data_IF_393394333601
#
_entry.id   IF_393394333601
#
_cell.length_a   1.000
_cell.length_b   1.000
_cell.length_c   1.000
_cell.angle_alpha   90.00
_cell.angle_beta   90.00
_cell.angle_gamma   90.00
#
_symmetry.space_group_name_H-M   'P 1'
#
loop_
_entity.id
_entity.type
_entity.pdbx_description
1 polymer ?
#
# COMPACT_ATOMS: atom_id res chain seq x y z
N UNK A 1 40.23 -35.95 -41.04
CA UNK A 1 39.29 -37.00 -40.95
C UNK A 1 37.88 -36.08 -41.33
N UNK A 2 37.16 -36.46 -42.34
CA UNK A 2 35.64 -35.71 -41.85
C UNK A 2 35.15 -36.70 -41.26
N UNK A 3 33.63 -36.04 -40.68
CA UNK A 3 32.17 -36.64 -40.43
C UNK A 3 31.81 -35.79 -39.47
N UNK A 4 30.68 -35.04 -39.16
CA UNK A 4 29.67 -35.24 -40.39
C UNK A 4 28.09 -34.14 -39.68
N UNK A 5 27.26 -33.39 -40.59
CA UNK A 5 26.47 -32.57 -39.60
C UNK A 5 25.51 -33.75 -39.38
N UNK A 6 24.16 -33.34 -38.25
CA UNK A 6 23.65 -33.74 -38.51
C UNK A 6 21.94 -33.09 -38.17
N UNK A 7 21.83 -32.37 -38.73
CA UNK A 7 20.61 -31.11 -38.78
C UNK A 7 19.08 -31.77 -38.43
N UNK A 8 18.38 -31.87 -37.77
CA UNK A 8 17.58 -32.06 -37.47
C UNK A 8 16.16 -31.38 -38.18
N UNK A 9 15.21 -31.55 -38.57
CA UNK A 9 14.10 -30.51 -39.05
C UNK A 9 12.73 -31.27 -38.17
N UNK A 10 12.06 -30.27 -38.56
CA UNK A 10 10.43 -30.74 -38.34
C UNK A 10 10.18 -30.25 -36.88
N UNK A 11 8.75 -29.98 -36.56
CA UNK A 11 7.80 -29.71 -36.57
C UNK A 11 7.17 -28.56 -36.19
N UNK A 12 6.46 -28.01 -37.48
CA UNK A 12 5.34 -26.93 -37.95
C UNK A 12 3.88 -27.13 -36.69
N UNK A 13 3.03 -26.79 -35.67
CA UNK A 13 2.31 -26.68 -35.35
C UNK A 13 1.33 -25.69 -35.88
N UNK A 14 0.86 -25.61 -36.67
CA UNK A 14 -0.74 -24.38 -37.09
C UNK A 14 -1.90 -25.30 -36.48
N UNK A 15 -2.48 -24.61 -35.63
CA UNK A 15 -3.77 -25.33 -35.58
C UNK A 15 -4.59 -23.95 -35.12
N UNK A 16 -5.49 -23.36 -36.42
CA UNK A 16 -6.59 -23.03 -36.64
C UNK A 16 -7.59 -23.02 -35.83
N UNK A 17 -8.44 -22.60 -34.68
CA UNK A 17 -9.52 -22.38 -34.42
C UNK A 17 -9.80 -21.10 -33.78
N UNK A 18 -10.21 -19.91 -33.93
CA UNK A 18 -11.68 -19.77 -34.70
C UNK A 18 -12.54 -20.01 -34.05
N UNK A 19 -13.20 -19.40 -32.71
CA UNK A 19 -14.30 -19.48 -32.52
C UNK A 19 -15.14 -17.76 -32.15
N UNK A 20 -15.87 -17.37 -33.02
CA UNK A 20 -17.12 -16.32 -33.07
C UNK A 20 -17.39 -16.73 -32.86
N UNK A 21 -18.52 -15.88 -31.45
CA UNK A 21 -19.85 -16.08 -30.82
C UNK A 21 -19.84 -15.24 -29.76
N UNK A 22 -20.30 -13.89 -30.22
CA UNK A 22 -21.94 -13.48 -30.45
C UNK A 22 -22.44 -13.80 -29.26
N UNK A 23 -23.38 -12.73 -29.05
CA UNK A 23 -24.40 -12.48 -27.89
C UNK A 23 -24.12 -11.52 -26.39
N UNK A 24 -24.38 -10.35 -26.64
CA UNK A 24 -25.63 -9.78 -26.64
C UNK A 24 -26.34 -9.56 -25.53
N UNK A 25 -25.80 -9.06 -24.70
CA UNK A 25 -27.57 -8.67 -23.69
C UNK A 25 -26.84 -7.24 -23.74
N UNK A 26 -27.96 -6.06 -24.04
CA UNK A 26 -29.54 -6.09 -23.32
C UNK A 26 -28.93 -5.74 -21.85
N UNK A 27 -29.44 -4.58 -21.07
CA UNK A 27 -29.80 -3.28 -21.57
C UNK A 27 -30.85 -3.31 -20.38
N UNK A 28 -30.33 -2.85 -18.94
CA UNK A 28 -31.76 -1.95 -18.01
C UNK A 28 -30.75 -0.78 -17.16
N UNK A 29 -31.25 0.36 -17.73
CA UNK A 29 -30.87 1.35 -16.69
C UNK A 29 -32.11 1.53 -16.22
N UNK A 30 -32.59 1.90 -14.55
CA UNK A 30 -33.50 2.83 -13.91
C UNK A 30 -32.88 4.03 -13.82
N UNK A 31 -33.68 4.93 -14.46
CA UNK A 31 -34.45 6.16 -14.80
C UNK A 31 -33.72 7.03 -13.13
N UNK A 32 -33.01 8.08 -13.22
CA UNK A 32 -33.11 9.31 -12.42
C UNK A 32 -34.00 9.27 -11.61
N UNK A 33 -34.22 9.33 -10.31
CA UNK A 33 -35.42 10.49 -9.74
C UNK A 33 -34.79 11.20 -9.31
N UNK A 34 -34.50 12.66 -9.98
CA UNK A 34 -34.00 13.95 -9.47
C UNK A 34 -35.28 14.52 -8.63
N UNK A 35 -35.46 14.78 -7.25
CA UNK A 35 -36.15 15.35 -6.41
C UNK A 35 -35.27 16.84 -6.07
N UNK A 36 -35.88 17.80 -7.13
CA UNK A 36 -35.55 19.40 -6.79
C UNK A 36 -36.80 19.77 -5.79
N UNK A 37 -35.90 20.03 -4.83
CA UNK A 37 -36.10 21.60 -3.78
C UNK A 37 -37.77 21.47 -3.50
N UNK A 38 -37.74 22.02 -2.24
CA UNK A 38 -38.45 23.12 -1.55
C UNK A 38 -37.57 24.19 -0.56
N UNK A 39 -37.18 25.18 -1.06
CA UNK A 39 -36.24 26.12 -0.61
C UNK A 39 -37.88 26.87 0.05
N UNK A 40 -37.61 27.58 1.34
CA UNK A 40 -38.36 28.73 1.95
C UNK A 40 -37.65 28.68 3.41
N UNK A 41 -37.78 30.24 3.53
CA UNK A 41 -36.59 30.56 4.70
C UNK A 41 -37.38 30.94 6.06
N UNK A 42 -36.93 30.09 7.02
CA UNK A 42 -36.83 30.73 8.27
C UNK A 42 -35.95 31.35 8.47
N UNK A 43 -36.80 32.96 9.25
CA UNK A 43 -35.73 33.86 9.60
C UNK A 43 -34.44 33.74 11.05
N UNK A 44 -33.60 34.91 11.03
CA UNK A 44 -32.79 34.30 12.00
C UNK A 44 -33.52 34.24 13.44
N UNK A 45 -33.12 33.70 14.17
CA UNK A 45 -32.67 33.93 15.38
C UNK A 45 -31.21 33.51 16.00
N UNK A 46 -31.12 34.77 16.55
CA UNK A 46 -29.28 34.84 16.76
C UNK A 46 -29.77 34.62 18.53
N UNK A 47 -29.30 33.32 18.21
CA UNK A 47 -29.27 33.15 19.93
C UNK A 47 -27.75 31.87 20.49
N UNK A 48 -26.97 32.89 20.90
CA UNK A 48 -25.93 32.34 22.22
C UNK A 48 -25.00 31.29 20.84
N UNK A 49 -24.34 31.60 20.40
CA UNK A 49 -22.69 31.19 20.03
C UNK A 49 -22.19 30.91 21.77
N UNK A 50 -22.33 30.37 22.70
CA UNK A 50 -21.78 30.43 23.82
C UNK A 50 -22.15 29.05 25.04
N UNK A 51 -22.37 28.04 24.55
CA UNK A 51 -22.06 26.80 26.11
C UNK A 51 -22.12 25.41 25.47
N UNK A 52 -20.92 25.19 24.61
CA UNK A 52 -20.59 23.72 24.79
C UNK A 52 -18.50 24.16 24.73
N UNK A 53 -18.31 24.43 25.75
CA UNK A 53 -17.17 24.42 26.55
C UNK A 53 -16.84 24.31 27.85
N UNK A 54 -17.44 23.29 28.31
CA UNK A 54 -17.15 22.17 29.74
C UNK A 54 -17.66 21.38 30.05
N UNK A 55 -16.64 20.13 29.20
CA UNK A 55 -16.37 18.73 29.90
C UNK A 55 -15.01 18.67 29.61
N UNK A 56 -14.01 19.49 30.07
CA UNK A 56 -12.77 18.76 30.28
C UNK A 56 -13.15 17.89 32.00
N UNK A 57 -12.98 16.84 31.21
CA UNK A 57 -13.01 15.95 33.02
C UNK A 57 -11.17 16.26 33.54
N UNK A 58 -11.57 16.88 34.72
CA UNK A 58 -10.78 16.81 35.69
C UNK A 58 -10.28 15.38 36.38
N UNK A 59 -10.29 14.84 35.67
CA UNK A 59 -9.31 13.35 36.57
C UNK A 59 -7.79 13.62 36.85
N UNK A 60 -7.82 14.05 38.67
CA UNK A 60 -6.70 14.13 38.89
C UNK A 60 -5.90 12.87 38.56
N UNK A 61 -4.65 13.48 37.87
CA UNK A 61 -3.44 12.41 37.22
C UNK A 61 -2.55 12.48 38.31
N UNK A 62 -2.48 11.08 38.96
CA UNK A 62 -1.19 10.96 40.07
C UNK A 62 0.01 10.73 39.60
N UNK A 63 1.26 11.20 39.81
CA UNK A 63 2.13 11.02 39.49
C UNK A 63 3.18 9.85 39.16
N UNK A 64 2.39 8.63 39.43
CA UNK A 64 2.17 7.20 39.09
C UNK A 64 1.92 6.53 38.08
N UNK A 65 0.84 7.64 37.35
CA UNK A 65 0.77 6.76 36.17
C UNK A 65 1.87 6.46 34.73
N UNK A 66 2.52 5.85 34.77
CA UNK A 66 3.54 5.13 33.57
C UNK A 66 2.46 5.28 32.66
N UNK A 67 2.56 6.72 32.13
CA UNK A 67 2.00 6.55 30.42
C UNK A 67 2.41 5.78 30.01
N UNK A 68 1.29 4.67 29.76
CA UNK A 68 0.80 3.63 28.80
C UNK A 68 0.88 4.47 27.49
N UNK A 69 1.30 4.57 27.29
CA UNK A 69 1.23 5.62 25.41
C UNK A 69 0.74 4.21 24.58
N UNK A 70 -0.56 4.85 24.28
CA UNK A 70 -1.32 4.22 23.31
C UNK A 70 -0.31 3.06 22.77
N UNK A 71 0.06 2.21 22.44
CA UNK A 71 0.79 1.34 22.39
C UNK A 71 -0.30 1.09 20.71
N UNK A 72 -0.68 1.56 19.84
CA UNK A 72 -1.65 1.69 18.76
C UNK A 72 -1.75 2.67 18.32
N UNK A 73 -0.55 3.11 18.01
CA UNK A 73 -0.64 4.51 16.54
C UNK A 73 -0.85 3.72 15.89
N UNK A 74 -2.36 3.66 15.46
CA UNK A 74 -2.85 3.57 13.94
C UNK A 74 -2.41 4.63 13.28
N UNK A 75 -1.42 4.99 12.65
CA UNK A 75 -1.07 5.75 11.63
C UNK A 75 -2.44 5.61 10.73
N UNK A 76 -3.03 6.70 10.66
CA UNK A 76 -4.28 6.46 10.23
C UNK A 76 -4.47 6.82 8.47
N UNK A 77 -4.60 6.46 7.59
CA UNK A 77 -4.58 6.10 6.20
C UNK A 77 -5.10 7.30 5.78
N UNK A 78 -4.54 8.13 5.11
CA UNK A 78 -4.83 9.11 4.21
C UNK A 78 -6.50 8.66 3.82
N UNK A 79 -7.31 9.81 4.02
CA UNK A 79 -8.75 9.56 3.56
C UNK A 79 -9.25 9.50 2.31
N UNK A 80 -8.31 9.84 1.39
CA UNK A 80 -8.21 9.30 0.14
C UNK A 80 -7.64 7.80 -0.52
N UNK A 81 -6.62 7.73 0.54
CA UNK A 81 -6.14 6.29 0.27
C UNK A 81 -7.44 4.98 0.74
N UNK A 82 -7.92 5.56 1.77
CA UNK A 82 -8.81 4.67 2.69
C UNK A 82 -10.39 4.31 1.79
N UNK A 83 -10.66 5.70 0.98
CA UNK A 83 -11.74 5.97 0.01
C UNK A 83 -11.47 4.91 -1.19
N UNK A 84 -10.04 4.84 -1.57
CA UNK A 84 -9.91 4.00 -2.68
C UNK A 84 -9.74 2.36 -2.41
N UNK A 85 -9.32 1.88 -1.15
CA UNK A 85 -9.49 0.79 -0.54
C UNK A 85 -10.58 0.19 -0.20
N UNK A 86 -11.57 1.09 0.05
CA UNK A 86 -12.77 0.56 0.38
C UNK A 86 -13.06 0.08 -0.38
N UNK A 87 -13.48 0.80 -1.97
CA UNK A 87 -13.92 0.63 -2.77
C UNK A 87 -12.91 -0.63 -4.01
N UNK A 88 -11.88 -0.65 -4.01
CA UNK A 88 -10.98 -1.71 -4.69
C UNK A 88 -10.66 -3.08 -4.22
N UNK A 89 -10.62 -3.41 -2.47
CA UNK A 89 -9.83 -4.18 -1.38
C UNK A 89 -11.12 -4.82 -0.95
N UNK A 90 -11.70 -5.06 -0.88
CA UNK A 90 -13.00 -5.71 0.12
C UNK A 90 -12.41 -6.56 0.95
N UNK A 91 -13.04 -5.59 2.38
CA UNK A 91 -12.56 -6.17 4.02
C UNK A 91 -10.73 -6.01 3.71
N UNK A 92 -10.26 -5.35 3.50
CA UNK A 92 -9.13 -4.49 3.69
C UNK A 92 -8.81 -4.53 5.50
N UNK A 93 -7.58 -4.76 5.64
CA UNK A 93 -7.32 -4.41 7.13
C UNK A 93 -5.61 -4.39 7.41
N UNK A 94 -5.12 -3.53 8.40
CA UNK A 94 -3.74 -3.64 8.71
C UNK A 94 -3.83 -4.58 9.12
N UNK A 95 -2.39 -5.07 8.82
CA UNK A 95 -2.09 -6.20 9.70
C UNK A 95 -1.69 -6.14 11.10
N UNK A 96 -1.76 -6.38 12.23
CA UNK A 96 -1.33 -6.82 13.58
C UNK A 96 0.21 -6.51 13.74
N UNK A 97 1.21 -5.95 13.89
CA UNK A 97 2.78 -5.94 14.45
C UNK A 97 3.23 -6.67 15.46
N UNK A 98 4.23 -7.06 15.76
CA UNK A 98 4.96 -7.48 16.72
C UNK A 98 5.14 -6.20 17.63
N UNK A 99 5.49 -6.15 18.87
CA UNK A 99 5.59 -4.94 19.74
C UNK A 99 7.60 -4.94 19.52
N UNK A 100 8.14 -6.24 18.56
CA UNK A 100 9.66 -6.49 18.09
C UNK A 100 9.42 -5.46 16.75
N UNK A 101 8.29 -5.90 15.93
CA UNK A 101 8.69 -4.98 14.58
C UNK A 101 8.59 -3.98 14.86
N UNK A 102 8.05 -3.31 15.84
CA UNK A 102 7.39 -1.63 15.65
C UNK A 102 8.77 -0.98 16.58
N UNK A 103 9.18 -1.81 17.45
CA UNK A 103 11.18 -1.49 17.81
C UNK A 103 11.94 -1.34 17.06
N UNK A 104 11.88 -1.92 15.83
CA UNK A 104 12.88 -1.83 14.74
C UNK A 104 12.94 -0.57 13.80
N UNK A 105 11.77 0.05 14.32
CA UNK A 105 11.67 1.23 12.96
C UNK A 105 12.05 2.74 13.99
N UNK A 106 12.40 3.83 13.51
CA UNK A 106 12.71 4.84 15.08
C UNK A 106 11.53 5.59 14.69
N UNK A 107 11.09 5.95 15.67
CA UNK A 107 10.07 6.74 16.26
C UNK A 107 9.36 8.00 15.23
N UNK A 108 10.80 8.25 14.68
CA UNK A 108 10.83 9.38 13.74
C UNK A 108 10.32 8.97 11.70
N UNK A 109 10.42 8.12 11.54
CA UNK A 109 9.83 7.08 10.57
C UNK A 109 8.85 7.29 10.44
N UNK A 110 7.58 6.95 8.95
CA UNK A 110 6.71 6.95 8.77
C UNK A 110 6.01 5.94 8.68
N UNK A 111 6.62 4.64 9.20
CA UNK A 111 6.33 3.20 9.01
C UNK A 111 6.21 3.00 10.46
N UNK A 112 5.60 1.93 10.50
CA UNK A 112 5.47 0.20 9.83
C UNK A 112 4.71 0.06 8.44
N UNK A 113 3.08 0.95 8.54
CA UNK A 113 2.04 0.43 7.83
C UNK A 113 2.18 0.59 6.99
N UNK A 114 2.29 2.21 6.32
CA UNK A 114 1.97 3.16 5.56
C UNK A 114 3.01 3.80 5.11
N UNK A 115 3.58 4.44 4.09
CA UNK A 115 4.55 5.07 3.76
C UNK A 115 3.69 6.13 2.99
N UNK A 116 4.35 7.42 2.49
CA UNK A 116 4.53 8.55 2.03
C UNK A 116 5.30 9.39 1.22
N UNK A 117 5.90 9.29 0.05
CA UNK A 117 6.62 10.13 -0.63
C UNK A 117 6.26 10.07 -1.70
N UNK A 118 7.17 10.99 -2.75
CA UNK A 118 7.27 10.48 -3.96
C UNK A 118 8.33 9.75 -4.81
N UNK A 119 7.29 8.50 -5.10
CA UNK A 119 8.14 6.65 -5.39
C UNK A 119 8.75 6.82 -6.88
N UNK A 120 7.46 7.46 -7.81
CA UNK A 120 7.70 8.05 -9.57
C UNK A 120 8.42 9.28 -9.88
N UNK A 121 8.55 10.20 -8.64
CA UNK A 121 9.62 11.47 -9.49
C UNK A 121 8.36 12.41 -10.15
N UNK A 122 6.91 11.97 -9.62
CA UNK A 122 6.26 13.71 -10.47
C UNK A 122 5.74 14.60 -9.67
N UNK A 123 6.32 14.68 -8.47
CA UNK A 123 6.00 15.23 -7.55
C UNK A 123 4.82 15.33 -6.94
N UNK A 124 4.38 14.17 -7.07
CA UNK A 124 2.56 14.12 -6.09
C UNK A 124 3.04 13.54 -4.78
N UNK A 125 2.46 13.50 -4.07
CA UNK A 125 2.21 12.20 -3.12
C UNK A 125 1.88 10.90 -3.53
N UNK A 126 2.62 9.92 -3.51
CA UNK A 126 2.09 8.27 -3.52
C UNK A 126 2.30 7.90 -2.19
N UNK A 127 1.66 6.85 -1.81
CA UNK A 127 1.50 6.07 -1.03
C UNK A 127 2.14 4.69 -1.01
N UNK A 128 2.50 4.11 -0.11
CA UNK A 128 3.05 2.89 0.05
C UNK A 128 2.29 1.76 1.38
N UNK A 129 1.32 0.85 1.39
CA UNK A 129 0.55 0.38 2.44
C UNK A 129 0.57 -1.36 2.61
N UNK A 130 0.94 -2.18 3.65
CA UNK A 130 0.66 -2.94 4.09
C UNK A 130 -0.84 -3.29 4.54
N UNK A 131 -1.30 -4.51 3.76
CA UNK A 131 -3.04 -4.61 4.04
C UNK A 131 -2.74 -6.16 4.05
N UNK A 132 -4.12 -6.41 4.52
CA UNK A 132 -4.44 -8.00 5.13
C UNK A 132 -5.25 -8.09 4.01
N UNK A 133 -5.65 -9.15 3.22
CA UNK A 133 -6.74 -9.90 2.34
C UNK A 133 -6.79 -11.21 2.50
N UNK A 134 -7.97 -11.29 2.88
CA UNK A 134 -7.92 -13.28 3.40
C UNK A 134 -7.05 -13.65 4.11
N UNK A 135 -6.62 -14.65 4.03
CA UNK A 135 -5.32 -15.23 4.82
C UNK A 135 -3.78 -15.01 4.36
N UNK A 136 -3.82 -13.90 3.88
CA UNK A 136 -2.53 -13.36 2.91
C UNK A 136 -2.38 -11.61 3.08
N UNK A 137 -1.09 -11.55 3.20
CA UNK A 137 -0.53 -9.88 3.39
C UNK A 137 0.13 -9.67 1.86
N UNK A 138 -0.24 -8.56 1.97
CA UNK A 138 0.18 -8.01 0.71
C UNK A 138 0.74 -6.25 0.92
N UNK A 139 2.21 -6.00 0.31
CA UNK A 139 2.68 -4.65 0.21
C UNK A 139 2.07 -4.04 -1.02
N UNK A 140 1.53 -2.91 -1.18
CA UNK A 140 1.16 -2.34 -2.82
C UNK A 140 2.18 -1.17 -2.24
N UNK A 141 1.84 -0.38 -3.49
CA UNK A 141 2.84 0.90 -4.10
C UNK A 141 1.19 1.21 -5.15
N UNK A 142 0.90 2.44 -4.42
CA UNK A 142 -0.27 3.61 -5.07
C UNK A 142 0.16 4.26 -5.45
N UNK A 143 0.66 4.71 -6.56
CA UNK A 143 0.82 6.19 -7.44
C UNK A 143 0.05 7.16 -7.76
N UNK A 144 0.11 8.27 -7.35
CA UNK A 144 -1.25 9.23 -7.86
C UNK A 144 -1.38 9.69 -8.97
N UNK A 145 -2.47 9.11 -10.16
CA UNK A 145 -2.48 9.93 -11.37
C UNK A 145 -2.78 11.37 -11.42
N UNK A 146 -4.70 11.00 -10.33
CA UNK A 146 -4.87 12.15 -10.40
C UNK A 146 -5.74 12.44 -8.75
N UNK A 147 -6.70 13.26 -8.29
CA UNK A 147 -7.61 13.51 -7.10
C UNK A 147 -7.86 12.26 -7.31
N UNK A 148 -8.11 11.47 -6.19
CA UNK A 148 -9.10 10.03 -5.70
C UNK A 148 -8.43 8.97 -7.12
N UNK A 149 -7.63 8.85 -7.60
CA UNK A 149 -7.49 7.89 -8.43
C UNK A 149 -5.53 7.84 -8.45
N UNK A 150 -5.31 6.46 -8.33
CA UNK A 150 -4.28 5.76 -8.28
C UNK A 150 -4.42 5.04 -9.40
N UNK A 151 -2.93 4.74 -9.31
CA UNK A 151 -1.92 3.02 -9.89
C UNK A 151 -1.45 2.52 -9.10
N UNK A 152 -2.00 0.90 -9.24
CA UNK A 152 -2.09 -0.01 -7.87
C UNK A 152 -0.81 -0.93 -8.47
N UNK A 153 0.14 -1.26 -7.50
CA UNK A 153 1.29 -2.22 -7.96
C UNK A 153 1.17 -3.39 -6.92
N UNK A 154 1.31 -4.59 -6.92
CA UNK A 154 1.92 -5.68 -5.71
C UNK A 154 3.30 -5.49 -5.83
N UNK A 155 3.79 -5.24 -4.84
CA UNK A 155 5.11 -5.01 -4.00
C UNK A 155 5.61 -6.42 -3.87
N UNK A 156 5.07 -6.88 -2.73
CA UNK A 156 4.70 -8.17 -2.20
C UNK A 156 3.67 -9.02 -1.77
N UNK A 157 3.50 -10.08 -2.08
CA UNK A 157 2.60 -11.13 -1.84
C UNK A 157 3.43 -11.78 -0.70
N UNK A 158 2.74 -12.32 0.29
CA UNK A 158 3.26 -13.70 1.44
C UNK A 158 1.62 -13.98 1.61
N UNK A 159 1.95 -15.24 2.56
CA UNK A 159 1.06 -15.76 3.52
C UNK A 159 1.38 -15.10 5.13
N UNK A 160 0.21 -15.28 6.01
CA UNK A 160 0.15 -14.66 7.47
C UNK A 160 0.38 -16.07 7.83
N UNK A 161 1.54 -15.88 9.04
CA UNK A 161 2.78 -16.76 10.15
C UNK A 161 1.74 -16.88 11.30
N UNK A 162 1.48 -17.70 11.88
CA UNK A 162 1.16 -18.15 12.97
C UNK A 162 2.27 -17.47 14.19
N UNK A 163 2.51 -16.73 15.01
CA UNK A 163 3.14 -15.53 15.40
C UNK A 163 2.45 -15.59 16.56
N UNK A 164 2.59 -16.06 18.01
CA UNK A 164 2.01 -16.12 18.87
C UNK A 164 0.03 -15.98 19.19
N UNK A 165 0.06 -17.33 18.48
CA UNK A 165 -1.44 -18.00 18.28
C UNK A 165 -2.22 -16.59 17.59
N UNK A 166 -1.56 -15.93 16.60
CA UNK A 166 -2.24 -15.29 16.08
C UNK A 166 -1.21 -15.01 14.48
N UNK A 167 -2.56 -15.10 13.32
CA UNK A 167 -2.39 -15.02 11.82
C UNK A 167 -1.53 -13.52 11.88
N UNK A 168 -0.12 -13.06 11.34
CA UNK A 168 0.46 -11.89 11.35
C UNK A 168 1.43 -12.13 9.94
N UNK A 169 1.22 -10.87 9.13
CA UNK A 169 2.56 -10.31 8.37
C UNK A 169 3.73 -10.06 9.27
N UNK A 170 4.89 -11.02 8.67
CA UNK A 170 6.29 -10.36 9.29
C UNK A 170 6.70 -8.83 8.72
N UNK A 171 5.91 -8.15 7.54
CA UNK A 171 6.65 -7.66 7.00
C UNK A 171 6.46 -6.25 7.27
N UNK A 172 7.29 -4.96 7.35
CA UNK A 172 7.27 -3.96 8.30
C UNK A 172 7.80 -2.75 6.78
N UNK A 173 7.56 -1.36 6.60
CA UNK A 173 7.36 -0.68 5.27
C UNK A 173 8.70 0.53 6.13
N UNK A 174 9.93 1.08 5.55
CA UNK A 174 10.05 1.76 5.28
C UNK A 174 10.71 2.63 4.29
N UNK A 175 10.97 4.45 4.81
CA UNK A 175 11.57 4.69 3.75
C UNK A 175 13.00 3.98 3.27
N UNK A 176 13.57 4.03 1.89
CA UNK A 176 14.82 3.72 1.67
C UNK A 176 16.17 4.88 1.80
N UNK A 177 16.69 4.40 2.32
CA UNK A 177 17.76 5.40 2.98
C UNK A 177 18.30 6.36 1.27
N UNK A 178 18.10 7.45 1.03
CA UNK A 178 18.93 8.43 0.18
C UNK A 178 20.09 8.12 -0.27
N UNK A 179 21.37 7.88 0.93
CA UNK A 179 22.45 7.67 0.98
C UNK A 179 22.85 6.12 1.24
N UNK A 180 22.19 5.23 0.98
CA UNK A 180 22.53 3.32 1.17
C UNK A 180 22.71 3.64 -0.06
N UNK A 181 23.47 2.34 -0.20
CA UNK A 181 24.63 1.51 -1.62
C UNK A 181 23.81 0.74 -1.49
N UNK A 182 22.86 0.23 -2.92
CA UNK A 182 22.58 -1.04 -2.93
C UNK A 182 23.03 -2.43 -4.09
N UNK A 183 22.72 -3.21 -3.88
CA UNK A 183 23.53 -4.17 -4.46
C UNK A 183 22.16 -4.98 -5.54
N UNK A 184 22.20 -4.95 -6.76
CA UNK A 184 21.39 -5.28 -7.60
C UNK A 184 21.67 -7.00 -8.09
N UNK A 185 21.14 -7.73 -7.23
CA UNK A 185 21.60 -9.75 -7.11
C UNK A 185 20.92 -9.81 -8.74
N UNK A 186 19.82 -9.51 -9.64
CA UNK A 186 19.68 -9.51 -10.76
C UNK A 186 20.99 -9.39 -12.05
N UNK A 187 21.51 -8.00 -11.69
CA UNK A 187 22.53 -7.72 -12.91
C UNK A 187 23.85 -8.01 -11.85
N UNK A 188 24.16 -8.35 -10.87
CA UNK A 188 25.53 -8.23 -9.85
C UNK A 188 26.02 -6.92 -10.35
N UNK A 189 25.21 -5.89 -9.48
CA UNK A 189 25.88 -4.07 -9.47
C UNK A 189 25.83 -3.63 -8.60
N UNK A 190 26.93 -3.46 -7.71
CA UNK A 190 27.33 -2.48 -6.68
C UNK A 190 27.11 -1.01 -7.00
N UNK A 191 26.23 -0.35 -5.61
CA UNK A 191 26.53 1.23 -5.63
C UNK A 191 25.30 1.51 -6.43
N UNK A 192 24.25 0.54 -6.62
CA UNK A 192 22.47 1.12 -7.69
C UNK A 192 22.35 2.50 -6.74
N UNK A 193 22.40 3.72 -7.48
CA UNK A 193 21.35 4.69 -6.79
C UNK A 193 19.95 4.64 -7.15
N UNK A 194 19.24 5.14 -6.28
CA UNK A 194 17.70 5.17 -6.52
C UNK A 194 17.35 6.35 -7.06
N UNK A 195 17.10 6.90 -8.15
CA UNK A 195 16.51 8.38 -8.91
C UNK A 195 15.15 9.04 -7.91
N UNK A 196 14.58 8.24 -7.09
CA UNK A 196 13.47 8.89 -6.46
C UNK A 196 13.28 7.97 -4.73
N UNK A 197 11.92 8.53 -4.40
CA UNK A 197 11.88 7.41 -3.20
C UNK A 197 12.14 6.39 -3.29
N UNK A 198 12.12 5.96 -2.32
CA UNK A 198 12.14 4.42 -2.32
C UNK A 198 11.46 3.49 -1.47
N UNK A 199 10.76 2.21 -1.71
CA UNK A 199 10.19 1.43 -0.37
C UNK A 199 10.66 0.57 -0.30
N UNK A 200 11.15 0.23 1.27
CA UNK A 200 12.17 -0.85 1.77
C UNK A 200 11.18 -1.32 2.70
N UNK A 201 10.88 -3.04 2.39
CA UNK A 201 10.11 -4.10 2.61
C UNK A 201 10.92 -4.83 3.27
N UNK A 202 11.26 -4.66 5.09
CA UNK A 202 11.92 -5.36 5.73
C UNK A 202 11.22 -6.63 5.99
N UNK A 203 11.58 -7.93 6.38
CA UNK A 203 11.43 -9.33 7.01
C UNK A 203 12.18 -9.71 7.94
N UNK A 204 12.14 -9.80 9.01
CA UNK A 204 13.00 -10.78 10.00
C UNK A 204 14.41 -10.47 9.90
N UNK A 205 15.38 -10.83 9.15
CA UNK A 205 16.69 -10.60 8.84
C UNK A 205 17.04 -10.23 7.04
N UNK A 206 16.08 -9.55 6.58
CA UNK A 206 16.20 -9.24 5.02
C UNK A 206 15.55 -8.33 5.22
N UNK A 207 15.48 -7.51 4.12
CA UNK A 207 15.53 -6.03 3.57
C UNK A 207 15.07 -6.11 1.75
N UNK A 208 14.15 -6.13 1.35
CA UNK A 208 13.81 -5.47 -0.30
C UNK A 208 13.64 -4.14 -0.57
N UNK A 209 14.28 -3.71 -1.03
CA UNK A 209 13.91 -2.02 -1.74
C UNK A 209 13.40 -1.76 -3.12
N UNK A 210 12.67 -1.52 -3.14
CA UNK A 210 11.81 -1.14 -4.14
C UNK A 210 11.88 -0.48 -4.97
N UNK A 211 12.02 0.41 -6.18
CA UNK A 211 12.25 1.64 -6.82
C UNK A 211 11.40 1.59 -8.07
N UNK A 212 11.16 2.85 -8.81
CA UNK A 212 10.07 3.37 -10.03
C UNK A 212 11.55 3.86 -10.43
N UNK A 213 11.46 2.22 -11.38
CA UNK A 213 12.51 3.06 -13.22
C UNK A 213 11.51 2.39 -14.29
N UNK A 214 11.09 3.21 -15.46
CA UNK A 214 11.12 3.16 -16.84
C UNK A 214 9.26 2.42 -16.81
N UNK A 215 8.41 2.71 -15.89
CA UNK A 215 7.09 2.66 -15.78
C UNK A 215 6.82 1.19 -14.76
N UNK A 216 7.68 0.82 -14.28
CA UNK A 216 7.65 -0.80 -13.26
C UNK A 216 8.11 -0.06 -11.52
N UNK A 217 7.98 -0.92 -10.73
CA UNK A 217 9.14 -1.36 -9.83
C UNK A 217 9.79 -2.31 -9.87
N UNK A 218 11.34 -1.55 -9.99
CA UNK A 218 12.32 -3.00 -9.33
C UNK A 218 13.08 -3.10 -8.21
N UNK A 219 13.14 -4.26 -7.67
CA UNK A 219 13.53 -4.83 -6.42
C UNK A 219 15.33 -4.67 -6.40
N UNK A 220 15.76 -4.32 -5.44
CA UNK A 220 16.82 -4.39 -5.15
C UNK A 220 16.73 -5.44 -3.83
N UNK A 221 18.18 -5.98 -3.33
CA UNK A 221 18.15 -7.09 -1.96
C UNK A 221 19.09 -5.83 -1.45
N UNK A 222 18.83 -5.79 -0.31
CA UNK A 222 19.75 -5.19 0.69
C UNK A 222 20.14 -5.97 2.16
N UNK A 223 21.20 -6.90 1.58
CA UNK A 223 21.87 -7.63 2.75
C UNK A 223 22.59 -6.67 4.31
N UNK A 224 22.13 -6.87 5.07
CA UNK A 224 23.12 -6.50 6.01
C UNK A 224 24.88 -7.50 6.02
#
# INVERSE_FOLDING_TARGET
MRKEKATLPFRMNRSFLLSVTLLLFWGCSPEKAQETLSTEPIAQDTASLDQVADSVTDTPIDGTATTTLPQDVKQQLPAELEVHLDRTHGLWQLPVLSTFDVQRIPKEEQGPYYLQADFNGDKKVDYAVQLLERDSAFVYAFLKKADNEFQEFVLVRDRLYDIEEKKRSIHYLRLAPDTATYYDYATRKKGVRIPHDGISVGAENYTATYFWEKGKFNKLETGD
#
